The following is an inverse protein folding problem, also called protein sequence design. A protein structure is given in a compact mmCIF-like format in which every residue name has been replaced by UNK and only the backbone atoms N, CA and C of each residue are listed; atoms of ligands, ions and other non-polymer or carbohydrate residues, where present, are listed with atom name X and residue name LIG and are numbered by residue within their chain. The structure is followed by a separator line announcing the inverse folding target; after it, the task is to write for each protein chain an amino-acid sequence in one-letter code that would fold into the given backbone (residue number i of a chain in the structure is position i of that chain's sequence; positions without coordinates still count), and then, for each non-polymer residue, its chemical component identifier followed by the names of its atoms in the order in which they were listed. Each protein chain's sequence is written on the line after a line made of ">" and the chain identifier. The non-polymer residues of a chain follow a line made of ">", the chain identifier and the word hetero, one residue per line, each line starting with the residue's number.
data_IF_884529674174
#
_entry.id   IF_884529674174
#
_cell.length_a   1.000
_cell.length_b   1.000
_cell.length_c   1.000
_cell.angle_alpha   90.00
_cell.angle_beta   90.00
_cell.angle_gamma   90.00
#
_symmetry.space_group_name_H-M   'P 1'
#
loop_
_entity.id
_entity.type
_entity.pdbx_description
1 polymer ?
#
# COMPACT_ATOMS: atom_id res chain seq x y z
N UNK A 1 -14.44 -1.83 -31.67
CA UNK A 1 -14.55 -3.09 -32.59
C UNK A 1 -13.09 -3.59 -32.31
N UNK A 2 -12.86 -4.29 -31.29
CA UNK A 2 -13.76 -5.35 -30.20
C UNK A 2 -13.93 -5.50 -28.89
N UNK A 3 -15.02 -5.44 -28.51
CA UNK A 3 -15.40 -5.56 -27.03
C UNK A 3 -15.93 -7.36 -26.61
N UNK A 4 -15.41 -7.76 -25.64
CA UNK A 4 -15.40 -8.95 -25.35
C UNK A 4 -14.54 -8.95 -23.83
N UNK A 5 -14.82 -9.68 -22.64
CA UNK A 5 -15.92 -9.73 -21.85
C UNK A 5 -15.23 -10.19 -20.26
N UNK A 6 -15.98 -9.52 -19.35
CA UNK A 6 -16.33 -10.21 -17.99
C UNK A 6 -15.68 -10.93 -17.21
N UNK A 7 -15.44 -10.27 -15.87
CA UNK A 7 -15.35 -11.56 -14.45
C UNK A 7 -15.57 -10.64 -13.40
N UNK A 8 -16.94 -10.91 -13.17
CA UNK A 8 -17.22 -10.43 -11.48
C UNK A 8 -16.44 -11.59 -10.55
N UNK A 9 -16.14 -11.37 -9.57
CA UNK A 9 -15.96 -12.38 -8.31
C UNK A 9 -16.19 -10.78 -7.06
N UNK A 10 -16.50 -11.16 -6.20
CA UNK A 10 -16.72 -10.58 -5.31
C UNK A 10 -16.00 -11.58 -3.38
N UNK A 11 -16.16 -10.68 -2.76
CA UNK A 11 -15.58 -11.05 -1.35
C UNK A 11 -14.48 -11.96 -0.69
N UNK A 12 -14.12 -12.89 -1.96
CA UNK A 12 -12.44 -13.73 -1.25
C UNK A 12 -11.40 -13.70 -1.42
N UNK A 13 -10.87 -12.76 -1.84
CA UNK A 13 -9.27 -12.27 -1.93
C UNK A 13 -8.53 -12.48 -3.15
N UNK A 14 -7.95 -11.49 -3.92
CA UNK A 14 -7.43 -12.22 -5.10
C UNK A 14 -8.03 -10.26 -6.29
N UNK A 15 -6.34 -9.55 -6.04
CA UNK A 15 -6.28 -9.16 -6.95
C UNK A 15 -7.62 -7.83 -7.93
N UNK A 16 -7.22 -6.80 -7.11
CA UNK A 16 -8.03 -5.83 -8.17
C UNK A 16 -7.03 -5.36 -9.12
N UNK A 17 -7.57 -5.64 -10.07
CA UNK A 17 -6.85 -5.07 -11.43
C UNK A 17 -6.67 -3.62 -11.75
N UNK A 18 -6.20 -2.52 -11.61
CA UNK A 18 -6.32 -1.27 -12.12
C UNK A 18 -6.52 -0.99 -13.40
N UNK A 19 -7.57 -0.90 -13.38
CA UNK A 19 -7.76 -0.50 -15.48
C UNK A 19 -7.17 0.96 -15.49
N UNK A 20 -6.07 0.77 -16.58
CA UNK A 20 -6.25 2.19 -16.76
C UNK A 20 -7.64 2.83 -17.53
N UNK A 21 -8.20 3.53 -16.76
CA UNK A 21 -9.59 4.11 -17.73
C UNK A 21 -8.92 5.92 -18.28
N UNK A 22 -8.46 5.65 -19.32
CA UNK A 22 -8.42 6.52 -20.35
C UNK A 22 -9.84 7.55 -20.23
N UNK A 23 -9.65 8.51 -19.87
CA UNK A 23 -10.63 9.87 -19.81
C UNK A 23 -12.26 9.69 -19.24
N UNK A 24 -12.74 10.06 -17.92
CA UNK A 24 -13.34 11.07 -17.57
C UNK A 24 -13.12 12.08 -16.24
N UNK A 25 -13.68 13.23 -16.10
CA UNK A 25 -13.42 14.52 -15.93
C UNK A 25 -12.14 14.39 -14.67
N UNK A 26 -11.33 14.90 -14.42
CA UNK A 26 -10.50 15.61 -13.78
C UNK A 26 -11.00 16.77 -12.61
N UNK A 27 -11.50 16.61 -11.44
CA UNK A 27 -11.73 17.06 -10.34
C UNK A 27 -10.31 16.95 -10.01
N UNK A 28 -8.84 17.62 -10.26
CA UNK A 28 -7.63 17.63 -9.89
C UNK A 28 -7.11 17.99 -8.97
N UNK A 29 -6.42 17.11 -8.20
CA UNK A 29 -5.69 17.82 -7.08
C UNK A 29 -4.88 18.84 -7.23
N UNK A 30 -5.18 19.74 -8.14
CA UNK A 30 -4.74 21.16 -8.56
C UNK A 30 -4.30 22.14 -7.85
N UNK A 31 -5.61 22.41 -6.98
CA UNK A 31 -5.39 23.33 -5.82
C UNK A 31 -5.53 22.77 -4.23
N UNK A 32 -5.40 21.51 -3.99
CA UNK A 32 -5.08 20.59 -3.01
C UNK A 32 -3.42 19.97 -3.04
N UNK A 33 -3.05 20.21 -1.55
CA UNK A 33 -1.76 19.78 -1.33
C UNK A 33 -1.65 18.39 -1.38
N UNK A 34 -0.26 17.96 -1.40
CA UNK A 34 -0.13 16.27 -1.28
C UNK A 34 -0.60 15.89 0.22
N UNK A 35 -0.27 16.52 0.89
CA UNK A 35 -1.14 16.06 2.53
C UNK A 35 -2.14 16.22 2.75
N UNK A 36 -2.42 17.52 1.98
CA UNK A 36 -4.15 17.34 2.58
C UNK A 36 -4.91 16.21 0.93
N UNK A 37 -4.46 16.08 0.13
CA UNK A 37 -5.52 14.70 -0.48
C UNK A 37 -4.59 13.14 0.08
N UNK A 38 -3.63 12.87 0.74
CA UNK A 38 -3.51 11.96 1.63
C UNK A 38 -4.44 11.50 2.83
N UNK A 39 -4.35 12.55 3.34
CA UNK A 39 -5.46 12.82 4.57
C UNK A 39 -7.14 12.97 4.60
N UNK A 40 -7.19 13.39 2.98
CA UNK A 40 -8.96 13.15 2.29
C UNK A 40 -8.89 11.52 2.12
N UNK A 41 -7.82 10.90 1.38
CA UNK A 41 -8.27 9.73 1.03
C UNK A 41 -7.81 8.60 1.92
N UNK A 42 -7.51 9.25 3.43
CA UNK A 42 -7.51 8.13 4.89
C UNK A 42 -8.39 8.40 5.49
N UNK A 43 -8.95 9.34 5.32
CA UNK A 43 -10.13 9.63 6.73
C UNK A 43 -11.19 8.77 7.07
N UNK A 44 -11.15 8.23 8.23
CA UNK A 44 -12.10 6.97 9.21
C UNK A 44 -13.59 7.17 8.28
N UNK A 45 -14.30 8.36 8.20
CA UNK A 45 -15.43 8.92 7.92
C UNK A 45 -15.53 8.09 6.05
N UNK A 46 -14.62 7.74 5.33
CA UNK A 46 -14.61 7.46 4.00
C UNK A 46 -15.77 5.93 4.20
N UNK A 47 -16.93 5.74 3.74
CA UNK A 47 -17.14 4.95 3.30
C UNK A 47 -16.41 4.14 2.70
N UNK A 48 -16.09 4.16 1.85
CA UNK A 48 -15.16 3.25 0.33
C UNK A 48 -14.18 4.20 0.56
N UNK A 49 -13.29 3.43 -0.94
CA UNK A 49 -12.16 3.59 -1.18
C UNK A 49 -12.16 4.93 -2.13
N UNK A 50 -11.37 6.29 -2.24
CA UNK A 50 -11.82 7.36 -3.43
C UNK A 50 -10.41 6.90 -4.44
N UNK A 51 -11.13 5.35 -5.07
CA UNK A 51 -9.87 5.64 -6.11
C UNK A 51 -9.12 6.35 -6.89
N UNK A 52 -10.12 6.65 -7.67
CA UNK A 52 -10.07 8.50 -8.35
C UNK A 52 -8.70 9.56 -7.77
N UNK A 53 -9.54 9.30 -6.35
CA UNK A 53 -8.17 10.64 -5.61
C UNK A 53 -6.79 10.26 -5.24
N UNK A 54 -6.58 8.27 -5.26
CA UNK A 54 -5.35 7.40 -5.18
C UNK A 54 -4.94 7.41 -6.19
N UNK A 55 -5.28 7.31 -7.60
CA UNK A 55 -4.73 7.61 -8.48
C UNK A 55 -4.18 8.55 -9.05
N UNK A 56 -4.91 9.79 -8.67
CA UNK A 56 -4.16 11.11 -9.18
C UNK A 56 -3.13 11.39 -7.99
N UNK A 57 -3.24 10.62 -6.67
CA UNK A 57 -1.72 10.88 -5.60
C UNK A 57 -0.48 10.05 -6.20
N UNK A 58 -0.77 8.75 -6.81
CA UNK A 58 0.04 7.73 -7.45
C UNK A 58 0.67 8.63 -8.74
N UNK A 59 -0.10 9.52 -9.51
CA UNK A 59 0.61 10.38 -10.47
C UNK A 59 1.75 11.23 -10.12
N UNK A 60 1.10 12.21 -9.39
CA UNK A 60 2.06 13.26 -8.38
C UNK A 60 3.48 12.98 -7.74
N UNK A 61 3.11 11.56 -6.92
CA UNK A 61 4.70 10.81 -6.61
C UNK A 61 5.22 9.91 -7.52
N UNK A 62 4.94 9.64 -8.47
CA UNK A 62 5.60 9.05 -9.87
C UNK A 62 6.43 9.94 -10.52
N UNK A 63 6.41 11.06 -10.54
CA UNK A 63 7.16 12.13 -11.23
C UNK A 63 7.97 12.87 -10.35
N UNK A 64 7.82 12.87 -9.06
CA UNK A 64 8.43 13.91 -8.34
C UNK A 64 8.97 12.97 -6.85
N UNK A 65 10.78 12.97 -6.31
CA UNK A 65 11.25 12.54 -5.53
C UNK A 65 10.82 13.13 -4.26
N UNK A 66 10.31 14.60 -3.97
CA UNK A 66 10.03 15.14 -2.84
C UNK A 66 8.28 14.38 -2.22
N UNK A 67 8.03 14.52 -3.36
CA UNK A 67 6.54 13.64 -3.37
C UNK A 67 6.83 12.78 -2.87
N UNK A 68 7.06 11.87 -3.12
CA UNK A 68 7.69 10.26 -2.24
C UNK A 68 8.05 10.40 -1.13
N UNK A 69 8.71 10.90 -0.56
CA UNK A 69 9.77 11.72 0.73
C UNK A 69 8.47 11.93 1.39
N UNK A 70 7.58 12.64 0.77
CA UNK A 70 6.53 13.64 1.92
C UNK A 70 5.04 12.70 1.99
N UNK A 71 5.01 11.96 1.13
CA UNK A 71 4.10 10.86 1.28
C UNK A 71 4.62 9.74 2.02
N UNK A 72 5.69 8.81 2.34
CA UNK A 72 5.85 8.45 3.65
C UNK A 72 6.31 8.99 4.41
N UNK A 73 6.42 10.50 4.60
CA UNK A 73 5.97 10.82 6.44
C UNK A 73 4.83 10.63 6.73
N UNK A 74 3.75 11.45 5.51
CA UNK A 74 2.14 10.74 6.01
C UNK A 74 1.68 9.77 6.06
N UNK A 75 1.89 8.72 5.61
CA UNK A 75 1.40 7.45 5.53
C UNK A 75 1.83 6.50 7.26
N UNK A 76 3.60 7.17 7.46
CA UNK A 76 3.99 6.90 8.27
C UNK A 76 3.37 7.77 9.45
N UNK A 77 3.19 8.71 9.50
CA UNK A 77 1.85 9.06 10.83
C UNK A 77 0.61 9.05 11.10
N UNK A 78 0.05 8.42 9.94
CA UNK A 78 -0.91 7.36 9.86
C UNK A 78 -1.39 6.27 10.12
N UNK A 79 0.18 5.50 9.98
CA UNK A 79 0.27 4.12 10.48
C UNK A 79 0.65 4.12 12.24
N UNK A 80 1.06 5.35 12.65
CA UNK A 80 1.22 5.80 13.88
C UNK A 80 0.47 5.98 15.18
N UNK A 81 -0.75 6.19 14.41
CA UNK A 81 -1.91 6.66 15.12
C UNK A 81 -2.64 5.67 16.03
N UNK A 82 -2.97 5.45 16.83
CA UNK A 82 -3.60 4.53 17.79
C UNK A 82 -5.14 4.19 17.47
N UNK A 83 -5.29 2.70 16.83
CA UNK A 83 -6.07 2.20 15.93
C UNK A 83 -7.63 2.35 17.10
N UNK A 84 -7.44 2.49 18.56
CA UNK A 84 -8.25 2.66 19.27
C UNK A 84 -9.46 3.22 19.62
N UNK A 85 -7.97 4.72 19.24
CA UNK A 85 -8.43 5.93 19.19
C UNK A 85 -9.30 6.49 17.55
N UNK A 86 -8.63 6.53 16.79
CA UNK A 86 -8.71 6.74 15.06
C UNK A 86 -9.39 5.77 14.72
N UNK A 87 -9.58 4.38 15.30
CA UNK A 87 -10.55 3.51 14.13
C UNK A 87 -9.88 2.83 12.96
N UNK A 88 -10.04 1.45 13.34
CA UNK A 88 -9.34 0.43 11.97
C UNK A 88 -9.85 1.09 10.18
N UNK A 89 -10.67 1.87 9.99
CA UNK A 89 -10.88 2.20 9.04
C UNK A 89 -10.02 2.99 8.58
N UNK A 90 -9.53 3.72 9.10
CA UNK A 90 -8.27 4.79 8.61
C UNK A 90 -6.91 3.73 8.47
N UNK A 91 -6.84 3.13 8.95
CA UNK A 91 -5.31 2.30 8.76
C UNK A 91 -5.68 1.11 7.64
N UNK A 92 -6.71 0.84 7.14
CA UNK A 92 -7.39 0.18 6.05
C UNK A 92 -7.07 0.96 4.90
N UNK A 93 -7.39 2.46 4.74
CA UNK A 93 -7.60 3.60 4.13
C UNK A 93 -5.95 3.58 3.64
N UNK A 94 -5.05 3.17 4.83
CA UNK A 94 -3.83 4.17 4.48
C UNK A 94 -3.07 2.69 3.87
N UNK A 95 -3.09 2.20 4.31
CA UNK A 95 -2.92 0.23 3.55
C UNK A 95 -3.35 0.19 2.25
N UNK A 96 -4.55 0.48 1.88
CA UNK A 96 -4.80 0.57 0.40
C UNK A 96 -3.93 1.91 -0.43
N UNK A 97 -3.93 2.85 0.37
CA UNK A 97 -2.82 3.82 -0.40
C UNK A 97 -1.70 3.58 -0.65
N UNK A 98 -0.91 3.06 0.68
CA UNK A 98 -0.31 2.45 -0.01
C UNK A 98 0.61 1.11 -0.88
N UNK A 99 0.03 0.25 -0.61
CA UNK A 99 -0.61 -0.53 -1.75
C UNK A 99 -0.57 0.18 -3.31
N UNK A 100 -1.37 0.82 -3.99
CA UNK A 100 -1.38 1.66 -4.47
C UNK A 100 0.01 2.25 -5.13
N UNK A 101 0.35 2.76 -4.12
CA UNK A 101 1.72 3.87 -4.73
C UNK A 101 2.90 2.60 -4.61
N UNK A 102 3.10 1.59 -3.79
CA UNK A 102 4.03 0.87 -4.37
C UNK A 102 4.09 0.08 -6.17
N UNK A 103 2.69 0.03 -6.21
CA UNK A 103 2.50 -0.97 -7.38
C UNK A 103 2.37 0.18 -8.41
N UNK A 104 2.38 1.32 -8.37
CA UNK A 104 2.17 2.66 -9.90
C UNK A 104 2.92 3.48 -9.32
N UNK A 105 4.08 3.84 -8.30
CA UNK A 105 5.42 4.80 -8.36
C UNK A 105 6.52 4.43 -8.57
N UNK A 106 6.89 2.83 -8.97
CA UNK A 106 8.27 2.66 -9.19
C UNK A 106 9.14 3.17 -7.98
N UNK A 107 10.35 3.03 -8.65
CA UNK A 107 11.76 3.09 -8.11
C UNK A 107 12.05 4.41 -7.05
N UNK A 108 11.50 4.90 -7.42
CA UNK A 108 11.14 6.75 -6.75
C UNK A 108 10.72 6.43 -5.68
N UNK A 109 9.71 5.72 -5.28
CA UNK A 109 9.04 5.24 -4.45
C UNK A 109 9.40 3.99 -3.50
N UNK A 110 9.97 3.50 -3.97
CA UNK A 110 10.24 2.06 -3.65
C UNK A 110 11.62 2.03 -2.37
N UNK A 111 12.66 3.40 -2.79
CA UNK A 111 13.66 3.73 -2.49
C UNK A 111 13.38 4.62 -0.61
N UNK A 112 12.14 5.26 -1.09
CA UNK A 112 11.94 6.04 0.17
C UNK A 112 11.31 4.84 0.93
N UNK A 113 10.32 4.12 0.67
CA UNK A 113 9.71 2.87 1.51
C UNK A 113 10.99 2.17 2.45
N UNK A 114 11.76 1.58 1.58
CA UNK A 114 13.43 1.31 2.34
C UNK A 114 13.88 1.65 3.53
N UNK A 115 13.05 2.73 4.72
CA UNK A 115 13.46 3.44 5.68
C UNK A 115 12.79 2.45 6.75
N UNK A 116 13.96 2.35 7.74
CA UNK A 116 13.64 1.67 8.72
C UNK A 116 13.02 1.85 9.76
N UNK A 117 12.78 3.51 9.97
CA UNK A 117 11.17 3.73 10.70
C UNK A 117 10.23 3.67 10.08
N UNK A 118 9.88 3.71 8.79
CA UNK A 118 8.70 3.02 7.79
C UNK A 118 8.24 1.98 8.17
N UNK A 119 9.42 1.10 8.28
CA UNK A 119 9.60 -0.02 8.39
C UNK A 119 8.54 -0.68 9.53
N UNK A 120 9.25 -0.44 10.73
CA UNK A 120 9.16 -0.47 12.15
C UNK A 120 7.03 0.25 12.73
N UNK A 121 7.10 1.31 11.67
CA UNK A 121 5.49 1.77 11.68
C UNK A 121 4.35 0.55 11.09
N UNK A 122 4.93 0.53 9.94
CA UNK A 122 4.26 -0.44 9.92
C UNK A 122 4.21 -1.74 10.04
N UNK A 123 5.24 -2.55 11.15
CA UNK A 123 5.22 -3.97 11.38
C UNK A 123 4.44 -3.31 12.63
N UNK A 124 4.52 -2.21 13.33
CA UNK A 124 3.88 -1.85 14.46
C UNK A 124 2.10 -2.24 14.63
N UNK A 125 2.06 -1.60 13.28
CA UNK A 125 0.54 -1.81 13.14
C UNK A 125 -0.07 -3.46 13.67
N UNK A 126 0.71 -4.40 13.28
CA UNK A 126 0.32 -5.85 13.77
C UNK A 126 1.17 -6.37 15.55
N UNK A 127 1.15 -5.37 15.93
CA UNK A 127 2.12 -5.51 17.19
C UNK A 127 1.06 -6.01 18.13
N UNK A 128 0.95 -7.08 19.13
CA UNK A 128 -0.02 -7.72 19.99
C UNK A 128 -0.80 -6.56 20.66
N UNK A 129 -0.19 -5.74 21.02
CA UNK A 129 -0.68 -4.28 22.08
C UNK A 129 -1.99 -4.03 21.19
N UNK A 130 -1.41 -3.66 19.98
CA UNK A 130 -2.48 -3.13 19.46
C UNK A 130 -4.04 -3.84 19.18
N UNK A 131 -3.53 -5.04 19.14
CA UNK A 131 -4.75 -6.32 18.86
C UNK A 131 -5.68 -5.88 17.25
N UNK A 132 -5.03 -6.37 16.50
CA UNK A 132 -5.33 -5.89 15.26
C UNK A 132 -6.91 -6.87 14.88
N UNK A 133 -7.66 -6.76 14.38
CA UNK A 133 -8.62 -7.65 13.65
C UNK A 133 -7.96 -8.37 12.62
N UNK A 134 -8.47 -9.58 12.47
CA UNK A 134 -7.49 -10.69 11.49
C UNK A 134 -7.18 -10.22 10.03
N UNK A 135 -8.39 -9.28 9.37
CA UNK A 135 -8.44 -8.96 7.89
C UNK A 135 -7.55 -8.03 8.01
N UNK A 136 -6.74 -6.87 9.00
CA UNK A 136 -5.66 -6.18 8.83
C UNK A 136 -4.08 -6.67 9.08
N UNK A 137 -4.56 -7.49 10.36
CA UNK A 137 -3.06 -8.62 10.48
C UNK A 137 -2.94 -9.06 8.81
N UNK A 138 -3.56 -9.77 8.33
CA UNK A 138 -3.67 -10.74 6.98
C UNK A 138 -2.65 -9.67 5.75
N UNK A 139 -3.44 -8.21 5.46
CA UNK A 139 -2.99 -7.69 4.48
C UNK A 139 -1.79 -6.83 5.22
N UNK A 140 -0.96 -6.45 6.28
CA UNK A 140 -0.02 -5.81 6.62
C UNK A 140 1.24 -7.28 6.32
N UNK A 141 0.84 -8.67 6.61
CA UNK A 141 1.68 -9.61 6.28
C UNK A 141 1.93 -9.57 4.95
N UNK A 142 0.67 -10.01 4.47
CA UNK A 142 0.58 -10.02 2.57
C UNK A 142 1.79 -8.71 1.99
N UNK A 143 1.65 -7.66 2.20
CA UNK A 143 2.25 -6.78 1.66
C UNK A 143 3.71 -7.10 2.35
N UNK A 144 4.09 -7.16 3.34
CA UNK A 144 5.57 -7.28 3.72
C UNK A 144 6.29 -8.78 3.00
N UNK A 145 4.98 -9.89 2.81
CA UNK A 145 5.96 -10.81 2.36
C UNK A 145 5.96 -10.71 0.41
N UNK A 146 4.85 -10.08 0.10
CA UNK A 146 4.86 -10.05 -1.60
C UNK A 146 5.82 -8.91 -1.62
N UNK A 147 6.21 -7.70 -1.13
CA UNK A 147 7.49 -6.94 -1.30
C UNK A 147 8.87 -7.78 -1.00
N UNK A 148 9.12 -8.21 0.12
CA UNK A 148 9.73 -8.99 0.24
C UNK A 148 10.37 -10.19 -1.03
N UNK A 149 9.56 -11.00 -1.81
CA UNK A 149 9.58 -11.45 -3.35
C UNK A 149 9.75 -10.79 -4.32
N UNK A 150 9.08 -9.68 -4.40
CA UNK A 150 9.63 -9.02 -5.44
C UNK A 150 11.16 -7.81 -5.82
N UNK A 151 11.24 -7.73 -3.97
CA UNK A 151 12.56 -6.60 -3.97
C UNK A 151 13.56 -7.59 -3.82
N UNK A 152 13.51 -8.97 -3.76
CA UNK A 152 14.60 -10.22 -3.64
C UNK A 152 15.91 -9.58 -4.24
N UNK A 153 16.07 -9.07 -5.28
CA UNK A 153 17.29 -9.01 -6.26
C UNK A 153 17.81 -7.49 -5.73
N UNK A 154 17.33 -7.06 -5.33
CA UNK A 154 17.43 -5.28 -5.04
C UNK A 154 18.44 -5.65 -3.97
N UNK A 155 19.81 -4.87 -3.69
CA UNK A 155 20.30 -4.57 -2.46
C UNK A 155 20.25 -3.48 -1.91
N UNK A 156 19.49 -2.47 -2.83
CA UNK A 156 19.14 -1.22 -2.06
C UNK A 156 17.74 -1.47 -1.23
N UNK A 157 16.98 -2.53 -1.34
CA UNK A 157 15.84 -2.71 -0.61
C UNK A 157 15.63 -4.00 0.40
N UNK A 158 17.10 -4.36 0.77
CA UNK A 158 17.27 -5.17 1.83
C UNK A 158 16.83 -5.45 3.09
N UNK A 159 16.63 -4.18 3.70
CA UNK A 159 15.64 -3.89 4.90
C UNK A 159 14.41 -5.04 4.71
N UNK A 160 14.14 -4.97 3.65
CA UNK A 160 12.72 -4.86 3.38
C UNK A 160 12.79 -6.81 3.52
N UNK A 161 13.54 -7.71 3.43
CA UNK A 161 13.68 -9.28 3.44
C UNK A 161 14.27 -9.13 4.47
N UNK A 162 14.68 -8.35 5.65
CA UNK A 162 15.18 -8.67 7.11
C UNK A 162 13.65 -8.59 7.82
N UNK A 163 13.13 -7.94 7.65
CA UNK A 163 11.41 -7.57 8.26
C UNK A 163 10.76 -8.88 7.71
N UNK A 164 10.68 -8.53 6.74
CA UNK A 164 9.78 -10.48 6.49
C UNK A 164 10.55 -11.34 7.37
N UNK A 165 11.83 -11.66 7.70
CA UNK A 165 12.41 -13.36 8.14
C UNK A 165 12.16 -12.50 9.84
N UNK A 166 12.59 -10.86 9.66
CA UNK A 166 11.99 -10.78 11.47
C UNK A 166 10.69 -11.22 12.12
N UNK A 167 9.77 -10.81 11.22
CA UNK A 167 8.32 -11.58 11.44
C UNK A 167 8.15 -12.98 11.69
N UNK A 168 8.68 -13.69 10.47
CA UNK A 168 8.67 -14.82 10.51
C UNK A 168 9.54 -15.51 11.80
N UNK A 169 10.40 -14.78 12.17
CA UNK A 169 11.52 -15.21 13.97
C UNK A 169 10.52 -15.20 14.86
N UNK A 170 9.45 -13.76 14.84
CA UNK A 170 8.65 -13.54 15.77
C UNK A 170 7.51 -14.62 15.84
N UNK A 171 7.27 -15.31 14.87
CA UNK A 171 6.25 -16.57 14.68
C UNK A 171 5.17 -15.73 13.81
N UNK A 172 4.99 -14.99 13.64
CA UNK A 172 3.85 -14.06 12.06
C UNK A 172 3.69 -15.66 10.93
N UNK A 173 2.19 -16.40 11.05
CA UNK A 173 1.84 -16.72 10.44
C UNK A 173 1.93 -15.97 8.79
N UNK A 174 2.34 -15.76 7.51
CA UNK A 174 2.08 -15.36 6.35
C UNK A 174 0.98 -15.98 5.60
N UNK A 175 0.52 -15.57 5.21
CA UNK A 175 -0.61 -16.17 3.83
C UNK A 175 0.18 -17.10 2.66
N UNK A 176 -0.63 -17.86 2.31
CA UNK A 176 0.03 -18.85 0.99
C UNK A 176 0.03 -17.86 -0.11
N UNK A 177 1.96 -17.93 -0.45
CA UNK A 177 2.41 -17.58 -1.86
C UNK A 177 1.24 -17.81 -3.25
N UNK A 178 0.53 -16.51 -3.68
CA UNK A 178 0.01 -17.00 -5.01
C UNK A 178 0.91 -16.97 -5.99
N UNK A 179 1.16 -18.08 -6.27
CA UNK A 179 2.03 -18.65 -7.40
C UNK A 179 2.17 -17.85 -8.61
N UNK A 180 1.08 -17.27 -9.17
CA UNK A 180 0.71 -16.73 -9.83
C UNK A 180 1.52 -15.12 -10.32
N UNK A 181 1.96 -14.46 -9.13
CA UNK A 181 2.93 -13.31 -9.74
C UNK A 181 4.23 -13.58 -9.48
N UNK A 182 4.90 -14.89 -9.90
CA UNK A 182 6.55 -14.89 -9.92
C UNK A 182 6.88 -15.02 -11.47
N UNK A 183 5.75 -15.00 -12.21
CA UNK A 183 5.92 -15.23 -13.64
C UNK A 183 5.82 -14.05 -14.76
N UNK A 184 5.75 -12.71 -14.01
CA UNK A 184 5.77 -11.57 -14.77
C UNK A 184 6.55 -10.61 -14.73
N UNK A 185 8.13 -10.89 -14.03
CA UNK A 185 9.29 -9.73 -14.04
C UNK A 185 10.47 -10.69 -15.19
N UNK A 186 10.21 -11.63 -15.62
CA UNK A 186 11.02 -12.30 -16.37
C UNK A 186 10.79 -12.39 -17.98
N UNK A 187 10.30 -11.19 -18.39
CA UNK A 187 10.23 -11.23 -20.11
C UNK A 187 10.28 -10.07 -20.45
#
# INVERSE_FOLDING_TARGET
>A
MDSIFIADIDITGGIGIVYRMDHFSRTSISTTSLQEAIELVTDPNNPNENWTMIMEICDKIATNKNSAEMAIIEIKKNLRKNPVTFGWRSIVLTLTLLEALVNNCGEIFHTHLANEAFLKALKSVIASKNNPPKPIEKQVLNMIQHWAVIFCDNSDLEIIQELYEECKQQGYEFPPIDKNHTNKTRS
#
